data_IF_046962148824
#
_entry.id   IF_046962148824
#
_cell.length_a   1.000
_cell.length_b   1.000
_cell.length_c   1.000
_cell.angle_alpha   90.00
_cell.angle_beta   90.00
_cell.angle_gamma   90.00
#
_symmetry.space_group_name_H-M   'P 1'
#
loop_
_entity.id
_entity.type
_entity.pdbx_description
1 polymer ?
#
# COMPACT_ATOMS: atom_id res chain seq x y z
N UNK A 1 -6.84 -14.13 10.41
CA UNK A 1 -6.44 -12.91 10.10
C UNK A 1 -5.18 -12.36 10.38
N UNK A 2 -4.64 -11.70 9.54
CA UNK A 2 -3.08 -10.86 9.84
C UNK A 2 -3.28 -10.44 11.24
N UNK A 3 -2.59 -9.97 11.95
CA UNK A 3 -2.36 -8.32 12.77
C UNK A 3 -2.05 -7.44 11.90
N UNK A 4 -2.06 -6.75 12.94
CA UNK A 4 -1.44 -5.15 12.67
C UNK A 4 -0.18 -5.24 11.84
N UNK A 5 0.89 -5.85 12.79
CA UNK A 5 2.24 -6.11 12.10
C UNK A 5 2.36 -6.62 11.02
N UNK A 6 1.54 -7.94 11.19
CA UNK A 6 2.13 -8.69 9.58
C UNK A 6 1.20 -7.94 8.51
N UNK A 7 0.18 -7.26 8.29
CA UNK A 7 -0.05 -6.46 7.61
C UNK A 7 0.68 -5.27 7.39
N UNK A 8 1.38 -4.82 7.89
CA UNK A 8 2.31 -3.39 7.72
C UNK A 8 3.70 -4.35 6.81
N UNK A 9 4.28 -5.37 7.09
CA UNK A 9 5.08 -6.49 6.71
C UNK A 9 4.61 -6.51 5.07
N UNK A 10 3.03 -6.73 5.01
CA UNK A 10 3.16 -7.03 3.70
C UNK A 10 3.30 -5.66 2.74
N UNK A 11 2.72 -4.83 3.39
CA UNK A 11 2.50 -3.64 2.69
C UNK A 11 3.93 -3.28 2.57
N UNK A 12 4.96 -2.96 3.40
CA UNK A 12 5.75 -2.53 3.14
C UNK A 12 6.55 -3.59 2.01
N UNK A 13 6.56 -4.75 2.00
CA UNK A 13 7.09 -5.45 0.98
C UNK A 13 6.74 -5.28 -0.51
N UNK A 14 5.57 -4.76 -0.44
CA UNK A 14 4.58 -4.43 -2.27
C UNK A 14 5.73 -2.78 -2.59
N UNK A 15 5.24 -2.12 -1.04
CA UNK A 15 5.54 -0.62 -1.94
C UNK A 15 7.27 -1.22 -2.30
N UNK A 16 8.22 -1.62 -1.51
CA UNK A 16 9.31 -1.88 -1.83
C UNK A 16 9.50 -2.15 -3.44
N UNK A 17 8.77 -3.52 -3.53
CA UNK A 17 9.01 -3.88 -4.85
C UNK A 17 8.45 -2.70 -6.11
N UNK A 18 7.40 -2.55 -5.40
CA UNK A 18 7.25 -0.89 -6.90
C UNK A 18 8.09 0.12 -6.80
N UNK A 19 8.51 0.29 -5.77
CA UNK A 19 9.92 1.19 -5.70
C UNK A 19 10.97 0.84 -7.08
N UNK A 20 11.35 -0.49 -6.63
CA UNK A 20 12.46 -1.25 -7.39
C UNK A 20 11.63 -0.95 -9.22
N UNK A 21 10.44 -0.92 -8.95
CA UNK A 21 10.18 -0.85 -10.89
C UNK A 21 10.29 0.80 -11.05
N UNK A 22 10.77 1.71 -10.07
CA UNK A 22 10.85 2.88 -10.51
C UNK A 22 9.75 3.84 -9.89
N UNK A 23 8.85 3.58 -8.99
CA UNK A 23 7.98 3.97 -8.30
C UNK A 23 8.01 4.89 -7.44
N UNK A 24 7.63 5.54 -6.99
CA UNK A 24 8.36 6.68 -5.66
C UNK A 24 7.77 6.15 -4.71
N UNK A 25 8.08 5.77 -3.10
CA UNK A 25 7.58 5.78 -2.18
C UNK A 25 6.22 5.94 -2.06
N UNK A 26 5.74 7.26 -2.27
CA UNK A 26 4.42 7.61 -2.19
C UNK A 26 3.69 7.55 -3.00
N UNK A 27 3.72 7.48 -4.34
CA UNK A 27 3.01 6.53 -4.94
C UNK A 27 2.88 5.05 -5.11
N UNK A 28 4.18 4.41 -4.78
CA UNK A 28 3.73 3.22 -4.14
C UNK A 28 2.94 2.95 -3.02
N UNK A 29 2.52 3.58 -2.07
CA UNK A 29 1.80 3.39 -1.14
C UNK A 29 0.14 3.53 -1.43
N UNK A 30 0.07 4.86 -2.23
CA UNK A 30 -1.30 4.92 -2.52
C UNK A 30 -1.48 4.03 -3.60
N UNK A 31 -0.75 3.15 -4.19
CA UNK A 31 -1.12 1.84 -5.22
C UNK A 31 -1.69 1.10 -4.21
N UNK A 32 -0.86 0.28 -3.04
CA UNK A 32 -1.06 -0.84 -2.43
C UNK A 32 -2.19 -0.83 -1.28
N UNK A 33 -2.44 1.13 -1.29
CA UNK A 33 -3.80 1.27 -0.24
C UNK A 33 -5.27 0.97 -1.35
N UNK A 34 -4.93 1.59 -2.49
CA UNK A 34 -6.02 1.08 -3.38
C UNK A 34 -6.56 0.65 -3.59
N UNK A 35 -5.33 -1.02 -3.98
CA UNK A 35 -5.50 -2.17 -4.10
C UNK A 35 -6.37 -3.06 -2.92
N UNK A 36 -5.79 -2.67 -1.96
CA UNK A 36 -6.30 -3.78 -0.59
C UNK A 36 -7.73 -2.81 0.09
N UNK A 37 -7.93 -1.88 -0.36
CA UNK A 37 -8.99 -1.51 0.18
C UNK A 37 -10.47 -0.81 -1.24
N UNK A 38 -9.67 -1.82 -2.02
CA UNK A 38 -10.61 -1.51 -3.42
C UNK A 38 -11.31 -0.39 -3.70
N UNK A 39 -9.93 1.19 -3.77
CA UNK A 39 -9.99 2.11 -4.04
C UNK A 39 -11.38 2.71 -3.10
N UNK A 40 -11.58 2.49 -2.02
CA UNK A 40 -12.70 2.78 -1.05
C UNK A 40 -12.57 4.32 -0.71
N UNK A 41 -13.78 5.26 0.01
CA UNK A 41 -13.52 6.38 -0.03
C UNK A 41 -12.53 6.69 1.49
N UNK A 42 -12.11 5.71 2.07
CA UNK A 42 -11.07 6.07 3.21
C UNK A 42 -10.29 6.97 2.64
N UNK A 43 -9.38 6.69 1.42
CA UNK A 43 -8.61 7.54 0.90
C UNK A 43 -8.86 9.28 0.12
N UNK A 44 -10.00 8.27 -0.52
CA UNK A 44 -10.43 9.72 -1.18
C UNK A 44 -10.81 10.73 -0.48
N UNK A 45 -11.41 10.52 0.74
CA UNK A 45 -11.67 11.76 1.37
C UNK A 45 -11.30 12.52 2.29
N UNK A 46 -9.99 12.00 2.36
CA UNK A 46 -8.76 13.14 3.00
C UNK A 46 -8.47 14.02 1.87
#
# INVERSE_FOLDING_TARGET
MMNNEELKTEINGIIKMLMSYGMNKHDAKRCVLKILFHGTDLFDEI
#
